data_IF_197670602914
#
_entry.id   IF_197670602914
#
_cell.length_a   1.000
_cell.length_b   1.000
_cell.length_c   1.000
_cell.angle_alpha   90.00
_cell.angle_beta   90.00
_cell.angle_gamma   90.00
#
_symmetry.space_group_name_H-M   'P 1'
#
loop_
_entity.id
_entity.type
_entity.pdbx_description
1 polymer ?
#
# COMPACT_ATOMS: atom_id res chain seq x y z
N UNK A 1 5.25 -7.17 6.68
CA UNK A 1 5.96 -6.36 7.43
C UNK A 1 6.22 -7.00 9.26
N UNK A 2 4.84 -6.83 9.38
CA UNK A 2 4.35 -7.67 11.00
C UNK A 2 3.93 -8.65 11.10
N UNK A 3 4.52 -9.90 11.33
CA UNK A 3 3.87 -11.12 11.02
C UNK A 3 3.17 -11.72 12.62
N UNK A 4 1.84 -11.76 12.18
CA UNK A 4 1.37 -12.50 13.44
C UNK A 4 1.31 -13.69 13.61
N UNK A 5 2.65 -14.27 14.36
CA UNK A 5 2.75 -15.93 14.12
C UNK A 5 1.07 -16.19 14.70
N UNK A 6 1.43 -17.81 14.80
CA UNK A 6 0.05 -18.68 15.58
C UNK A 6 0.20 -18.46 16.96
N UNK A 7 1.16 -17.62 17.78
CA UNK A 7 1.11 -17.50 19.30
C UNK A 7 0.79 -15.73 18.87
N UNK A 8 -0.64 -14.91 19.06
CA UNK A 8 -0.79 -14.24 19.10
C UNK A 8 -0.27 -12.98 20.16
N UNK A 9 0.28 -13.57 21.06
CA UNK A 9 1.28 -12.81 22.23
C UNK A 9 2.63 -12.62 22.35
N UNK A 10 2.96 -13.24 21.10
CA UNK A 10 4.54 -12.66 20.71
C UNK A 10 4.55 -12.02 19.38
N UNK A 11 3.78 -11.17 18.96
CA UNK A 11 4.01 -10.41 17.59
C UNK A 11 5.63 -10.48 17.27
N UNK A 12 5.78 -10.40 15.73
CA UNK A 12 7.31 -10.88 15.36
C UNK A 12 7.51 -9.59 14.19
N UNK A 13 8.21 -8.45 14.25
CA UNK A 13 8.34 -7.65 13.34
C UNK A 13 9.72 -8.72 12.49
N UNK A 14 8.89 -8.77 11.07
CA UNK A 14 10.59 -9.07 10.03
C UNK A 14 10.38 -7.94 9.72
N UNK A 15 12.23 -7.71 9.38
CA UNK A 15 12.75 -6.20 8.74
C UNK A 15 13.96 -6.84 8.46
N UNK A 16 14.15 -6.31 7.33
CA UNK A 16 15.95 -6.53 6.47
C UNK A 16 16.02 -8.15 6.93
N UNK A 17 15.43 -9.27 6.74
CA UNK A 17 15.86 -10.27 6.73
C UNK A 17 15.71 -10.54 8.25
N UNK A 18 15.76 -9.73 9.37
CA UNK A 18 15.85 -10.29 10.88
C UNK A 18 14.61 -10.61 10.96
N UNK A 19 14.70 -11.24 12.55
CA UNK A 19 13.20 -11.17 13.30
C UNK A 19 13.05 -10.41 14.23
N UNK A 20 12.37 -9.49 14.98
CA UNK A 20 12.45 -8.84 16.35
C UNK A 20 10.80 -9.12 16.97
N UNK A 21 11.05 -9.52 18.14
CA UNK A 21 10.04 -9.32 19.01
C UNK A 21 9.34 -7.92 19.32
N UNK A 22 7.77 -7.69 18.84
CA UNK A 22 7.69 -6.39 19.07
C UNK A 22 7.42 -5.98 20.58
N UNK A 23 7.55 -7.00 21.39
CA UNK A 23 7.50 -6.59 22.97
C UNK A 23 8.49 -6.39 23.75
N UNK A 24 9.67 -6.76 22.82
CA UNK A 24 10.49 -6.52 23.65
C UNK A 24 11.83 -4.97 22.89
N UNK A 25 10.62 -4.32 21.86
CA UNK A 25 11.09 -3.44 20.96
C UNK A 25 11.07 -1.74 22.06
N UNK A 26 11.80 -1.30 22.13
CA UNK A 26 11.63 0.29 22.55
C UNK A 26 10.11 1.02 22.27
N UNK A 27 9.18 1.80 23.18
CA UNK A 27 8.27 2.63 22.22
C UNK A 27 8.62 3.60 21.61
N UNK A 28 10.06 4.30 20.89
CA UNK A 28 10.65 4.75 20.08
C UNK A 28 10.29 3.91 18.56
N UNK A 29 11.14 2.28 18.88
CA UNK A 29 11.06 1.88 18.25
C UNK A 29 9.60 1.21 17.17
N UNK A 30 8.53 1.17 18.70
CA UNK A 30 7.02 0.64 18.42
C UNK A 30 6.34 2.09 17.12
N UNK A 31 6.89 3.17 17.45
CA UNK A 31 6.17 4.51 16.71
C UNK A 31 6.99 4.51 15.22
N UNK A 32 8.27 3.91 15.25
CA UNK A 32 8.63 3.92 13.90
C UNK A 32 7.86 2.78 13.55
N UNK A 33 7.66 1.54 13.95
CA UNK A 33 6.84 0.70 12.96
C UNK A 33 5.26 1.05 12.22
N UNK A 34 4.82 1.61 13.51
CA UNK A 34 3.74 2.18 12.81
C UNK A 34 3.30 3.25 12.14
N UNK A 35 4.41 4.46 12.23
CA UNK A 35 4.39 5.06 11.14
C UNK A 35 5.14 4.93 9.39
N UNK A 36 5.79 3.41 9.48
CA UNK A 36 5.90 3.13 8.47
C UNK A 36 5.12 2.23 7.69
N UNK A 37 4.39 1.26 8.99
CA UNK A 37 2.93 0.93 8.26
C UNK A 37 1.93 1.83 7.63
N UNK A 38 2.17 3.40 8.37
CA UNK A 38 0.86 3.96 7.50
C UNK A 38 1.31 4.34 6.58
N UNK A 39 2.52 4.43 6.20
CA UNK A 39 3.30 5.04 4.74
C UNK A 39 2.71 4.15 4.06
N UNK A 40 3.11 2.56 4.12
CA UNK A 40 3.30 1.57 3.35
C UNK A 40 1.63 1.43 3.03
N UNK A 41 0.30 1.97 4.10
CA UNK A 41 -0.45 1.37 3.13
C UNK A 41 -1.14 2.43 2.29
N UNK A 42 -0.94 3.84 2.55
CA UNK A 42 -1.18 4.90 1.65
C UNK A 42 -0.49 4.50 0.14
N UNK A 43 0.93 4.11 0.19
CA UNK A 43 1.46 4.39 -1.06
C UNK A 43 0.35 3.24 -1.86
N UNK A 44 0.22 2.04 -1.02
CA UNK A 44 -0.65 0.73 -1.91
C UNK A 44 -1.87 1.42 -2.28
N UNK A 45 -2.79 2.66 -1.39
CA UNK A 45 -4.15 3.31 -1.45
C UNK A 45 -3.83 4.06 -2.81
N UNK A 46 -2.76 4.94 -3.00
CA UNK A 46 -2.72 5.77 -4.06
C UNK A 46 -2.13 4.87 -5.14
N UNK A 47 -0.91 4.22 -5.28
CA UNK A 47 -0.89 3.19 -6.61
C UNK A 47 -2.66 2.06 -7.02
N UNK A 48 -3.24 2.13 -5.98
CA UNK A 48 -5.03 1.70 -6.52
C UNK A 48 -5.74 2.66 -7.47
N UNK A 49 -5.91 3.68 -6.22
CA UNK A 49 -6.04 5.30 -6.69
C UNK A 49 -5.31 4.97 -8.32
N UNK A 50 -4.15 5.05 -8.87
CA UNK A 50 -3.99 5.67 -9.67
C UNK A 50 -3.87 4.92 -11.34
N UNK A 51 -3.69 3.48 -11.17
CA UNK A 51 -4.44 2.80 -11.77
C UNK A 51 -5.83 2.49 -11.64
N UNK A 52 -6.61 2.95 -11.11
CA UNK A 52 -8.23 3.10 -11.45
C UNK A 52 -8.37 4.42 -12.25
N UNK A 53 -7.78 5.27 -12.25
CA UNK A 53 -7.48 6.99 -13.03
C UNK A 53 -6.89 6.56 -14.17
N UNK A 54 -5.98 5.10 -14.21
CA UNK A 54 -5.66 5.37 -15.51
C UNK A 54 -6.45 4.28 -16.57
N UNK A 55 -7.57 3.46 -16.01
CA UNK A 55 -8.30 2.84 -16.77
C UNK A 55 -9.42 4.10 -16.68
N UNK A 56 -9.80 4.71 -16.36
CA UNK A 56 -10.75 5.77 -16.37
C UNK A 56 -9.86 6.74 -17.62
N UNK A 57 -9.46 7.25 -17.87
CA UNK A 57 -8.46 8.23 -18.58
C UNK A 57 -8.74 7.23 -20.04
N UNK A 58 -8.25 5.86 -20.41
CA UNK A 58 -8.09 5.35 -21.46
C UNK A 58 -9.92 5.08 -22.11
N UNK A 59 -10.32 4.63 -21.07
CA UNK A 59 -11.86 5.16 -21.49
C UNK A 59 -12.59 5.94 -21.86
N UNK A 60 -12.13 7.20 -21.62
CA UNK A 60 -12.13 8.56 -21.83
C UNK A 60 -11.92 9.11 -22.89
N UNK A 61 -10.41 8.77 -23.48
CA UNK A 61 -9.79 8.82 -24.22
C UNK A 61 -10.38 7.76 -25.38
N UNK A 62 -11.04 6.82 -25.46
CA UNK A 62 -11.78 5.75 -26.25
C UNK A 62 -12.89 6.60 -26.96
N UNK A 63 -13.69 6.92 -25.43
CA UNK A 63 -14.76 7.71 -25.82
C UNK A 63 -14.75 9.36 -26.72
N UNK A 64 -13.97 9.79 -26.48
CA UNK A 64 -13.15 11.25 -27.25
C UNK A 64 -12.87 10.90 -28.75
N UNK A 65 -11.87 9.64 -28.95
CA UNK A 65 -11.70 9.39 -30.22
C UNK A 65 -13.08 8.89 -31.43
N UNK A 66 -14.01 7.98 -30.19
CA UNK A 66 -15.19 7.78 -30.80
C UNK A 66 -16.46 9.16 -31.33
N UNK A 67 -16.33 9.92 -30.84
CA UNK A 67 -17.08 11.00 -30.65
C UNK A 67 -15.94 11.94 -32.10
N UNK A 68 -15.16 11.91 -32.99
CA UNK A 68 -14.12 12.85 -32.98
C UNK A 68 -14.16 11.86 -34.60
N UNK A 69 -14.67 10.81 -34.43
CA UNK A 69 -15.09 9.60 -36.00
C UNK A 69 -16.32 10.23 -36.47
N UNK A 70 -16.84 10.51 -35.27
CA UNK A 70 -18.27 10.88 -36.43
C UNK A 70 -18.08 12.43 -36.72
N UNK A 71 -17.75 13.24 -37.01
CA UNK A 71 -17.49 14.66 -37.57
C UNK A 71 -16.88 14.34 -38.72
N UNK A 72 -16.36 13.17 -38.86
CA UNK A 72 -15.55 13.12 -40.55
C UNK A 72 -17.08 12.52 -41.75
#
# INVERSE_FOLDING_TARGET
MIENTNDSANPVLTFEGKKYLINELSNDIKESIKVLQIAETQIKMHQDTLKLLSISRNTLANQLSDKLKKLE
#
